data_IF_453133019762
#
_entry.id   IF_453133019762
#
_cell.length_a   1.000
_cell.length_b   1.000
_cell.length_c   1.000
_cell.angle_alpha   90.00
_cell.angle_beta   90.00
_cell.angle_gamma   90.00
#
_symmetry.space_group_name_H-M   'P 1'
#
loop_
_entity.id
_entity.type
_entity.pdbx_description
1 polymer ?
#
# COMPACT_ATOMS: atom_id res chain seq x y z
N UNK A 1 -10.73 -7.52 -1.60
CA UNK A 1 -9.96 -6.72 0.13
C UNK A 1 -8.98 -7.78 0.27
N UNK A 2 -7.78 -6.78 0.70
CA UNK A 2 -6.26 -7.68 1.37
C UNK A 2 -6.96 -7.93 2.86
N UNK A 3 -6.32 -8.88 2.87
CA UNK A 3 -6.43 -9.76 4.28
C UNK A 3 -5.34 -8.88 5.44
N UNK A 4 -5.02 -9.22 6.61
CA UNK A 4 -3.70 -8.48 7.19
C UNK A 4 -2.45 -9.12 6.84
N UNK A 5 -2.23 -10.54 6.53
CA UNK A 5 -1.47 -11.48 5.95
C UNK A 5 -0.68 -10.35 4.48
N UNK A 6 -1.17 -10.25 3.45
CA UNK A 6 -1.67 -9.59 2.38
C UNK A 6 -1.31 -7.97 2.29
N UNK A 7 -1.74 -7.15 3.64
CA UNK A 7 -1.31 -6.16 3.58
C UNK A 7 0.34 -5.30 4.40
N UNK A 8 0.24 -7.15 5.26
CA UNK A 8 1.92 -7.17 5.56
C UNK A 8 2.85 -7.00 4.75
N UNK A 9 2.24 -8.11 3.71
CA UNK A 9 3.20 -8.12 2.79
C UNK A 9 3.36 -6.84 1.51
N UNK A 10 2.50 -6.31 1.54
CA UNK A 10 2.36 -5.10 0.43
C UNK A 10 3.18 -3.79 1.14
N UNK A 11 3.00 -3.80 2.42
CA UNK A 11 3.75 -2.74 3.14
C UNK A 11 5.08 -3.19 3.54
N UNK A 12 5.87 -4.31 3.63
CA UNK A 12 7.02 -4.24 3.75
C UNK A 12 7.37 -4.28 2.41
N UNK A 13 7.13 -4.37 0.85
CA UNK A 13 7.52 -4.70 -0.41
C UNK A 13 7.83 -2.99 -0.79
N UNK A 14 6.67 -2.15 -0.58
CA UNK A 14 6.64 -0.56 -0.52
C UNK A 14 7.60 -0.02 0.21
N UNK A 15 8.10 -0.93 1.75
CA UNK A 15 9.00 0.45 2.28
C UNK A 15 10.54 -0.27 2.09
N UNK A 16 10.84 -1.84 1.15
CA UNK A 16 12.36 -2.21 0.69
C UNK A 16 12.36 -1.68 -0.62
N UNK A 17 11.18 -2.21 -1.91
CA UNK A 17 11.74 -1.62 -3.36
C UNK A 17 11.78 -0.21 -3.29
N UNK A 18 10.39 0.77 -2.59
CA UNK A 18 10.02 2.16 -2.46
C UNK A 18 10.82 2.85 -1.69
N UNK A 19 10.81 2.69 -0.38
CA UNK A 19 11.06 3.42 0.67
C UNK A 19 10.35 4.43 1.63
N UNK A 20 8.95 3.37 1.01
CA UNK A 20 7.40 3.88 2.39
C UNK A 20 7.85 3.24 3.45
N UNK A 21 9.01 3.67 4.27
CA UNK A 21 9.19 2.80 5.22
C UNK A 21 8.12 3.60 6.75
N UNK A 22 7.01 3.21 6.65
CA UNK A 22 5.67 3.61 7.71
C UNK A 22 5.73 3.79 9.31
N UNK A 23 6.27 4.36 10.00
CA UNK A 23 6.04 4.51 11.39
C UNK A 23 5.26 3.00 11.69
N UNK A 24 5.97 2.22 13.31
CA UNK A 24 4.91 1.30 13.42
C UNK A 24 3.80 1.29 13.46
N UNK A 25 3.10 2.53 14.28
CA UNK A 25 1.24 2.52 14.44
C UNK A 25 0.82 2.87 13.17
N UNK A 26 1.25 3.55 12.34
CA UNK A 26 0.69 3.65 11.06
C UNK A 26 0.84 1.95 10.36
N UNK A 27 1.65 1.45 10.30
CA UNK A 27 1.90 0.04 9.81
C UNK A 27 1.10 -0.91 10.27
N UNK A 28 0.51 -0.75 11.49
CA UNK A 28 0.21 -1.93 12.22
C UNK A 28 -1.55 -1.54 11.91
N UNK A 29 -1.91 -0.40 11.95
CA UNK A 29 -3.22 0.44 11.35
C UNK A 29 -3.80 -0.36 10.10
N UNK A 30 -2.86 0.03 9.52
CA UNK A 30 -2.88 -0.64 7.71
C UNK A 30 -3.06 -1.85 7.82
N UNK A 31 -2.25 -2.29 8.75
CA UNK A 31 -2.22 -3.98 8.38
C UNK A 31 -3.18 -4.88 9.04
N UNK A 32 -4.14 -3.81 10.11
CA UNK A 32 -5.44 -4.70 10.86
C UNK A 32 -6.69 -4.30 9.73
N UNK A 33 -6.06 -2.85 9.42
CA UNK A 33 -7.89 -2.92 8.62
C UNK A 33 -7.37 -1.90 7.64
N UNK A 34 -7.05 -2.92 6.40
CA UNK A 34 -6.66 -2.40 4.84
C UNK A 34 -7.84 -1.64 4.37
N UNK A 35 -7.41 -0.46 3.59
CA UNK A 35 -8.63 0.11 2.89
C UNK A 35 -8.79 -0.99 1.60
N UNK A 36 -10.22 -0.73 1.36
CA UNK A 36 -10.38 -1.85 0.05
C UNK A 36 -10.62 -1.52 -1.33
N UNK A 37 -9.85 -0.77 -1.63
CA UNK A 37 -9.47 -0.83 -2.62
C UNK A 37 -8.09 -0.04 -3.23
N UNK A 38 -7.64 0.01 -4.33
CA UNK A 38 -6.11 0.86 -4.74
C UNK A 38 -6.11 1.68 -3.98
N UNK A 39 -7.14 2.97 -5.00
CA UNK A 39 -6.48 4.20 -4.89
C UNK A 39 -6.66 4.41 -3.02
N UNK A 40 -7.57 4.09 -2.27
CA UNK A 40 -8.10 4.41 -1.01
C UNK A 40 -6.83 3.31 -0.04
N UNK A 41 -6.18 2.40 -0.95
CA UNK A 41 -4.68 1.98 0.19
C UNK A 41 -3.68 2.68 -0.44
N UNK A 42 -3.36 3.08 -1.57
CA UNK A 42 -2.50 4.38 -1.76
C UNK A 42 -2.61 5.54 -0.86
N UNK A 43 -3.00 5.86 -1.12
CA UNK A 43 -3.62 7.41 -0.53
C UNK A 43 -3.25 7.54 1.16
N UNK A 44 -3.96 6.11 1.55
CA UNK A 44 -3.01 5.87 2.92
C UNK A 44 -2.14 5.44 3.11
N UNK A 45 -0.92 5.00 2.10
CA UNK A 45 0.27 4.91 2.57
C UNK A 45 0.69 5.74 2.16
N UNK A 46 0.31 7.02 1.36
CA UNK A 46 1.05 8.18 1.15
C UNK A 46 0.70 9.52 2.52
N UNK A 47 -0.39 9.15 3.15
CA UNK A 47 -0.52 9.85 3.83
C UNK A 47 0.15 9.68 5.66
N UNK A 48 0.53 8.12 5.66
CA UNK A 48 0.87 7.32 6.81
C UNK A 48 2.59 7.74 6.17
N UNK A 49 3.12 8.36 5.39
CA UNK A 49 4.79 8.57 5.19
C UNK A 49 4.84 10.14 5.02
N UNK A 50 3.35 11.08 5.21
CA UNK A 50 3.33 11.98 5.77
C UNK A 50 3.64 13.03 4.54
N UNK A 51 3.03 12.55 3.03
CA UNK A 51 3.00 13.16 1.64
C UNK A 51 1.97 12.56 0.98
N UNK A 52 1.47 13.51 0.03
CA UNK A 52 0.23 13.55 -0.49
C UNK A 52 0.73 12.68 -2.30
N UNK A 53 0.12 11.75 -2.82
CA UNK A 53 -0.08 10.93 -4.04
C UNK A 53 0.80 12.27 -5.02
N UNK A 54 0.21 13.54 -5.15
CA UNK A 54 0.77 14.19 -5.89
C UNK A 54 2.00 15.03 -5.95
N UNK A 55 2.48 14.67 -4.23
CA UNK A 55 3.88 15.30 -3.94
C UNK A 55 5.06 13.91 -4.49
N UNK A 56 4.68 12.91 -5.01
CA UNK A 56 5.61 12.15 -5.66
C UNK A 56 5.95 12.20 -7.27
N UNK A 57 7.38 12.09 -7.01
CA UNK A 57 7.83 11.63 -8.68
C UNK A 57 7.20 10.78 -9.26
N UNK A 58 6.64 10.86 -10.84
CA UNK A 58 5.66 10.32 -11.50
C UNK A 58 5.87 8.70 -11.74
N UNK A 59 7.59 8.68 -11.66
CA UNK A 59 8.15 7.28 -11.74
C UNK A 59 7.38 6.75 -10.38
N UNK A 60 8.19 6.85 -9.27
CA UNK A 60 7.50 6.66 -8.07
C UNK A 60 5.93 6.33 -7.58
N UNK A 61 5.51 7.30 -7.98
CA UNK A 61 3.51 7.08 -8.09
C UNK A 61 3.02 5.90 -8.81
N UNK A 62 4.18 6.21 -10.22
CA UNK A 62 3.63 4.95 -11.07
C UNK A 62 4.06 3.15 -10.61
N UNK A 63 5.37 3.32 -10.09
CA UNK A 63 5.52 2.01 -9.43
C UNK A 63 4.85 1.94 -8.30
N UNK A 64 4.58 2.73 -7.35
CA UNK A 64 3.52 2.64 -6.46
C UNK A 64 2.05 2.18 -6.31
N UNK A 65 1.46 2.53 -7.72
CA UNK A 65 0.32 2.32 -8.21
C UNK A 65 0.14 0.62 -8.72
N UNK A 66 1.04 0.54 -9.58
CA UNK A 66 1.54 -0.88 -9.55
C UNK A 66 1.23 -2.20 -8.91
N UNK A 67 2.63 -2.00 -7.75
CA UNK A 67 2.88 -2.70 -6.58
C UNK A 67 1.34 -2.88 -6.28
N UNK A 68 0.53 -1.70 -5.79
CA UNK A 68 -0.91 -1.94 -4.91
C UNK A 68 -1.82 -2.31 -6.14
N UNK A 69 -2.19 -2.66 -7.21
CA UNK A 69 -3.10 -3.03 -8.47
C UNK A 69 -2.33 -4.34 -8.27
N UNK A 70 -1.42 -4.70 -8.70
CA UNK A 70 -1.28 -5.88 -8.80
C UNK A 70 -1.33 -7.23 -7.19
N UNK A 71 -1.08 -6.52 -6.16
CA UNK A 71 -1.73 -7.02 -4.89
C UNK A 71 -3.29 -6.96 -4.68
N UNK A 72 -3.52 -6.23 -5.18
CA UNK A 72 -5.24 -5.76 -5.45
C UNK A 72 -5.79 -7.05 -5.97
N UNK A 73 -5.25 -7.16 -7.26
CA UNK A 73 -5.80 -8.46 -8.34
C UNK A 73 -5.59 -9.61 -7.85
N UNK A 74 -4.72 -10.02 -7.30
CA UNK A 74 -3.81 -11.31 -6.64
C UNK A 74 -4.89 -11.69 -5.67
N UNK A 75 -5.15 -10.51 -4.82
CA UNK A 75 -6.19 -11.29 -3.71
C UNK A 75 -7.39 -11.23 -4.24
N UNK A 76 -8.22 -10.40 -5.15
CA UNK A 76 -9.16 -10.93 -5.81
C UNK A 76 -9.38 -12.03 -6.13
N UNK A 77 -8.53 -12.94 -6.60
CA UNK A 77 -8.20 -14.35 -7.48
C UNK A 77 -8.60 -15.06 -6.54
N UNK A 78 -8.09 -14.75 -5.23
CA UNK A 78 -8.05 -15.44 -3.87
C UNK A 78 -8.95 -16.13 -3.22
N UNK A 79 -9.82 -15.19 -2.92
CA UNK A 79 -10.83 -14.57 -2.29
C UNK A 79 -12.29 -14.93 -3.10
N UNK A 80 -12.21 -14.47 -3.88
CA UNK A 80 -13.35 -14.72 -5.32
C UNK A 80 -14.03 -15.79 -6.20
#
# INVERSE_FOLDING_TARGET
>A
MLTPVEAHCLLEALCTELGFCLDAGARERLERNPPSGVRSFRDAVCAAEGVRASDLDAAVLGELDALVSSAFARAAERHG
#
